data_IF_580362792386
#
_entry.id   IF_580362792386
#
_cell.length_a   1.000
_cell.length_b   1.000
_cell.length_c   1.000
_cell.angle_alpha   90.00
_cell.angle_beta   90.00
_cell.angle_gamma   90.00
#
_symmetry.space_group_name_H-M   'P 1'
#
loop_
_entity.id
_entity.type
_entity.pdbx_description
1 polymer ?
#
# COMPACT_ATOMS: atom_id res chain seq x y z
N UNK A 1 -1.03 -15.31 -3.50
CA UNK A 1 -1.04 -14.92 -2.06
C UNK A 1 -1.82 -15.02 -1.26
N UNK A 2 -2.65 -15.52 -0.42
CA UNK A 2 -3.91 -15.56 0.18
C UNK A 2 -3.64 -14.12 0.74
N UNK A 3 -4.48 -13.40 0.91
CA UNK A 3 -5.22 -12.19 1.81
C UNK A 3 -5.29 -12.83 3.12
N UNK A 4 -4.14 -12.16 4.37
CA UNK A 4 -3.90 -12.41 5.96
C UNK A 4 -4.75 -11.36 6.01
N UNK A 5 -6.08 -11.57 6.54
CA UNK A 5 -6.46 -10.62 6.81
C UNK A 5 -6.65 -10.76 8.66
N UNK A 6 -5.90 -9.11 9.14
CA UNK A 6 -5.57 -8.99 10.51
C UNK A 6 -6.52 -8.28 11.18
N UNK A 7 -7.27 -8.84 12.02
CA UNK A 7 -8.27 -7.56 12.34
C UNK A 7 -7.72 -7.50 14.20
N UNK A 8 -7.73 -5.98 14.60
CA UNK A 8 -6.73 -5.20 15.37
C UNK A 8 -8.09 -5.70 16.79
N UNK A 9 -7.56 -5.89 18.09
CA UNK A 9 -8.41 -5.95 18.92
C UNK A 9 -8.03 -4.88 19.65
N UNK A 10 -9.29 -4.83 20.61
CA UNK A 10 -9.96 -3.60 21.73
C UNK A 10 -8.84 -3.68 22.65
N UNK A 11 -8.82 -5.28 23.41
CA UNK A 11 -7.54 -5.55 24.21
C UNK A 11 -6.45 -6.75 23.98
N UNK A 12 -5.70 -7.19 24.42
CA UNK A 12 -4.95 -8.45 24.18
C UNK A 12 -6.45 -9.46 24.29
N UNK A 13 -6.22 -10.19 23.28
CA UNK A 13 -7.16 -11.41 22.93
C UNK A 13 -8.28 -11.16 23.25
N UNK A 14 -9.15 -9.97 22.98
CA UNK A 14 -10.69 -9.73 23.19
C UNK A 14 -11.06 -9.63 22.06
N UNK A 15 -12.25 -8.60 21.59
CA UNK A 15 -13.02 -8.40 21.03
C UNK A 15 -12.01 -7.57 20.04
N UNK A 16 -12.91 -7.63 18.48
CA UNK A 16 -12.19 -7.16 17.23
C UNK A 16 -12.58 -5.66 17.40
N UNK A 17 -11.71 -4.62 17.19
CA UNK A 17 -12.18 -2.83 17.05
C UNK A 17 -13.14 -2.83 16.10
N UNK A 18 -12.81 -3.51 15.05
CA UNK A 18 -14.31 -3.64 13.61
C UNK A 18 -14.13 -4.56 13.49
N UNK A 19 -15.49 -5.13 13.31
CA UNK A 19 -15.83 -6.79 12.40
C UNK A 19 -16.22 -6.71 11.22
N UNK A 20 -16.13 -5.08 10.98
CA UNK A 20 -16.84 -5.24 8.77
C UNK A 20 -15.96 -6.26 8.22
N UNK A 21 -16.56 -7.54 7.91
CA UNK A 21 -16.02 -8.21 6.97
C UNK A 21 -15.34 -8.00 5.91
N UNK A 22 -15.68 -6.81 5.88
CA UNK A 22 -15.35 -6.32 4.58
C UNK A 22 -13.84 -5.59 4.38
N UNK A 23 -14.14 -4.79 5.53
CA UNK A 23 -13.03 -3.72 5.70
C UNK A 23 -12.39 -3.91 7.01
N UNK A 24 -12.91 -4.40 8.13
CA UNK A 24 -12.12 -3.91 8.94
C UNK A 24 -10.85 -4.38 9.40
N UNK A 25 -9.93 -4.58 8.91
CA UNK A 25 -9.03 -6.12 8.96
C UNK A 25 -8.01 -5.13 8.38
N UNK A 26 -6.65 -5.30 8.96
CA UNK A 26 -5.35 -4.54 7.73
C UNK A 26 -5.03 -6.10 6.88
N UNK A 27 -4.62 -5.77 5.77
CA UNK A 27 -3.78 -6.40 4.72
C UNK A 27 -2.33 -6.95 5.56
N UNK A 28 -2.35 -8.19 6.01
CA UNK A 28 -0.48 -8.21 6.79
C UNK A 28 -0.05 -8.82 5.60
N UNK A 29 0.09 -8.59 4.43
CA UNK A 29 0.83 -8.95 3.66
C UNK A 29 2.28 -8.19 3.10
N UNK A 30 1.83 -6.66 3.65
CA UNK A 30 2.66 -5.57 3.32
C UNK A 30 2.28 -4.32 4.08
N UNK A 31 1.48 -4.67 4.78
CA UNK A 31 0.94 -3.32 5.77
C UNK A 31 2.37 -2.84 6.94
N UNK A 32 2.26 -1.67 6.43
CA UNK A 32 3.21 -0.61 7.50
C UNK A 32 2.52 -0.34 8.85
N UNK A 33 2.73 -0.45 9.85
CA UNK A 33 1.85 0.14 11.03
C UNK A 33 2.93 0.62 11.87
N UNK A 34 2.52 1.54 13.09
CA UNK A 34 3.09 2.17 13.77
C UNK A 34 3.06 1.43 15.05
N UNK A 35 3.66 1.22 16.11
CA UNK A 35 4.34 0.94 17.15
C UNK A 35 3.38 1.19 18.26
N UNK A 36 2.32 1.60 19.16
CA UNK A 36 1.88 2.41 19.96
C UNK A 36 2.25 1.72 21.78
N UNK A 37 2.39 0.48 21.52
CA UNK A 37 2.80 0.08 23.20
C UNK A 37 4.24 -0.94 22.89
N UNK A 38 4.38 -1.23 24.05
CA UNK A 38 5.17 -2.67 24.46
C UNK A 38 4.36 -3.90 24.24
N UNK A 39 5.16 -5.15 23.69
CA UNK A 39 4.64 -6.24 24.25
C UNK A 39 3.63 -6.45 25.36
N UNK A 40 2.26 -6.90 25.29
CA UNK A 40 1.64 -7.44 26.45
C UNK A 40 0.57 -8.97 26.22
N UNK A 41 1.36 -9.68 26.90
CA UNK A 41 1.30 -10.91 26.94
C UNK A 41 1.12 -11.53 25.44
N UNK A 42 2.49 -11.23 24.52
CA UNK A 42 1.95 -11.69 23.05
C UNK A 42 1.18 -10.61 22.23
N UNK A 43 1.39 -10.01 22.59
CA UNK A 43 -0.04 -8.42 22.08
C UNK A 43 0.59 -7.33 21.99
N UNK A 44 0.59 -6.79 21.11
CA UNK A 44 1.09 -5.19 20.91
C UNK A 44 -0.04 -4.36 20.13
N UNK A 45 -0.13 -3.32 20.82
CA UNK A 45 -0.83 -2.15 20.32
C UNK A 45 -0.45 -1.00 19.28
N UNK A 46 -0.87 -1.20 17.97
CA UNK A 46 -0.72 -0.54 16.81
C UNK A 46 -1.61 0.25 16.28
N UNK A 47 -1.00 1.47 15.67
CA UNK A 47 -2.30 1.83 14.72
C UNK A 47 -1.44 1.87 12.86
N UNK A 48 -2.19 1.24 12.36
CA UNK A 48 -2.32 1.34 10.65
C UNK A 48 -3.46 1.66 10.05
N UNK A 49 -3.77 1.11 8.69
CA UNK A 49 -4.73 1.41 8.06
C UNK A 49 -5.76 0.30 7.85
N UNK A 50 -6.94 0.03 8.17
CA UNK A 50 -7.36 -0.77 7.65
C UNK A 50 -7.70 -0.94 5.78
N UNK A 51 -8.21 -1.80 5.31
CA UNK A 51 -8.51 -2.33 3.96
C UNK A 51 -9.10 -1.04 3.01
N UNK A 52 -10.14 -0.18 4.04
CA UNK A 52 -10.79 0.83 3.35
C UNK A 52 -10.28 1.87 3.70
N UNK A 53 -8.55 2.03 3.87
CA UNK A 53 -7.58 2.95 3.94
C UNK A 53 -8.04 3.82 5.57
N UNK A 54 -8.46 3.48 6.57
CA UNK A 54 -9.42 4.55 7.40
C UNK A 54 -8.98 3.96 8.75
N UNK A 55 -8.12 4.84 9.55
CA UNK A 55 -7.03 4.86 10.67
C UNK A 55 -7.77 3.38 11.82
N UNK A 56 -7.29 2.53 11.80
CA UNK A 56 -7.26 1.77 13.23
C UNK A 56 -6.56 1.88 14.08
N UNK A 57 -6.67 1.53 15.14
CA UNK A 57 -5.87 1.29 16.18
C UNK A 57 -5.74 -0.11 17.24
N UNK A 58 -5.60 -0.78 17.42
CA UNK A 58 -5.67 -2.14 18.51
C UNK A 58 -4.70 -2.37 18.93
N UNK A 59 -4.61 -3.79 19.50
CA UNK A 59 -3.77 -4.96 19.42
C UNK A 59 -3.75 -5.96 18.78
N UNK A 60 -2.21 -6.36 18.37
CA UNK A 60 -2.33 -7.66 17.27
C UNK A 60 -1.34 -8.52 17.57
N UNK A 61 -1.07 -10.03 17.44
CA UNK A 61 -0.30 -10.50 17.87
C UNK A 61 1.17 -10.04 17.18
N UNK A 62 2.33 -10.06 18.46
CA UNK A 62 3.52 -9.77 18.44
C UNK A 62 3.84 -10.19 17.23
N UNK A 63 3.72 -12.05 17.16
CA UNK A 63 4.32 -12.53 16.54
C UNK A 63 4.15 -12.54 14.98
N UNK A 64 3.02 -11.93 14.41
CA UNK A 64 2.69 -10.83 13.35
C UNK A 64 3.46 -9.86 12.81
N UNK A 65 4.10 -9.06 13.90
CA UNK A 65 4.92 -7.82 13.49
C UNK A 65 6.56 -8.31 13.15
N UNK A 66 7.01 -7.94 12.05
CA UNK A 66 8.19 -7.42 12.07
C UNK A 66 9.11 -5.89 12.18
N UNK A 67 9.44 -5.31 12.54
CA UNK A 67 10.39 -4.53 13.33
C UNK A 67 11.55 -4.55 11.69
N UNK A 68 11.34 -3.28 11.02
CA UNK A 68 12.06 -2.90 10.16
C UNK A 68 12.47 -1.28 10.28
N UNK A 69 13.59 -1.12 9.69
CA UNK A 69 14.34 0.50 9.67
C UNK A 69 14.43 0.72 8.46
N UNK A 70 13.30 1.56 8.10
CA UNK A 70 13.46 2.94 7.12
C UNK A 70 15.14 3.00 6.31
N UNK A 71 15.00 3.11 5.48
CA UNK A 71 16.14 3.88 4.54
C UNK A 71 15.24 4.82 4.50
N UNK A 72 16.07 6.16 5.38
CA UNK A 72 15.74 7.32 5.15
C UNK A 72 16.47 8.13 4.13
N UNK A 73 17.81 7.84 3.33
CA UNK A 73 17.78 8.35 2.63
C UNK A 73 17.17 8.85 1.32
N UNK A 74 15.70 7.74 1.04
CA UNK A 74 15.54 8.29 0.09
C UNK A 74 13.81 8.16 0.68
N UNK A 75 13.56 9.42 0.14
CA UNK A 75 11.55 9.75 -0.09
C UNK A 75 10.87 9.95 -1.18
N UNK A 76 9.89 9.59 -1.58
CA UNK A 76 8.77 9.73 -2.62
C UNK A 76 7.65 10.29 -1.44
N UNK A 77 6.92 11.22 -2.29
CA UNK A 77 5.65 12.06 -2.10
C UNK A 77 5.32 12.12 -3.25
N UNK A 78 3.72 11.32 -3.02
CA UNK A 78 2.30 11.66 -4.42
C UNK A 78 1.56 12.43 -3.97
N UNK A 79 1.80 13.56 -4.46
CA UNK A 79 0.71 14.51 -4.50
C UNK A 79 -0.54 14.09 -5.43
N UNK A 80 -1.71 13.94 -5.28
CA UNK A 80 -2.89 13.12 -5.46
C UNK A 80 -3.73 14.37 -6.16
N UNK A 81 -3.22 15.57 -5.09
CA UNK A 81 -4.32 16.80 -6.53
C UNK A 81 -3.47 16.99 -7.16
N UNK A 82 -2.64 16.98 -7.74
CA UNK A 82 -1.89 17.85 -8.45
C UNK A 82 -1.38 16.63 -9.81
N UNK A 83 -1.52 15.13 -9.01
CA UNK A 83 -0.80 14.33 -10.01
C UNK A 83 0.88 14.22 -10.27
N UNK A 84 1.49 14.21 -9.25
CA UNK A 84 2.82 14.44 -9.51
C UNK A 84 3.36 13.56 -8.01
N UNK A 85 4.53 12.85 -8.95
CA UNK A 85 5.54 12.56 -7.93
C UNK A 85 6.83 13.06 -7.59
N UNK A 86 7.02 13.51 -6.34
CA UNK A 86 8.27 13.77 -6.20
C UNK A 86 9.60 12.55 -5.17
N UNK A 87 10.63 12.30 -5.96
CA UNK A 87 11.54 12.22 -5.36
C UNK A 87 12.96 12.86 -4.45
N UNK A 88 13.22 12.44 -3.43
CA UNK A 88 13.97 12.79 -2.44
C UNK A 88 15.13 12.30 -2.74
N UNK A 89 16.38 12.77 -2.56
CA UNK A 89 17.47 12.20 -1.30
C UNK A 89 18.22 12.71 -0.87
N UNK A 90 18.68 12.60 0.27
CA UNK A 90 18.83 13.18 1.81
C UNK A 90 18.43 14.70 2.07
N UNK A 91 16.99 14.25 1.67
CA UNK A 91 15.96 15.25 2.10
C UNK A 91 15.34 16.51 1.19
N UNK A 92 16.83 16.10 -0.16
CA UNK A 92 16.46 17.44 -1.59
C UNK A 92 16.12 16.63 -2.28
N UNK A 93 15.29 17.77 -2.80
CA UNK A 93 14.12 16.82 -4.62
C UNK A 93 15.70 16.51 -5.67
N UNK A 94 15.40 15.61 -6.19
CA UNK A 94 16.26 15.07 -6.68
C UNK A 94 15.43 14.82 -8.09
N UNK A 95 14.17 14.65 -8.41
CA UNK A 95 13.66 14.28 -9.80
C UNK A 95 11.59 14.02 -9.05
N UNK A 96 11.04 15.25 -9.95
CA UNK A 96 9.76 14.62 -9.87
C UNK A 96 8.88 14.43 -11.57
N UNK A 97 7.70 13.55 -11.80
CA UNK A 97 7.52 13.03 -12.83
C UNK A 97 6.08 13.11 -12.67
N UNK A 98 5.00 13.12 -13.52
CA UNK A 98 3.56 13.21 -13.35
C UNK A 98 3.41 12.24 -13.31
N UNK A 99 2.11 11.49 -12.43
CA UNK A 99 1.80 10.37 -11.92
C UNK A 99 0.10 10.34 -12.61
N UNK A 100 -0.32 9.19 -12.64
CA UNK A 100 -1.94 9.11 -12.49
C UNK A 100 -2.22 8.14 -11.51
N UNK A 101 -3.21 8.60 -10.67
CA UNK A 101 -3.66 7.82 -9.16
C UNK A 101 -4.81 7.30 -9.31
N UNK A 102 -5.29 6.18 -9.01
CA UNK A 102 -6.45 5.76 -8.89
C UNK A 102 -7.42 6.60 -8.55
N UNK A 103 -8.81 6.52 -9.13
CA UNK A 103 -9.95 7.07 -8.99
C UNK A 103 -10.95 6.50 -8.46
N UNK A 104 -11.57 6.99 -7.58
CA UNK A 104 -13.12 5.83 -7.25
C UNK A 104 -13.95 6.17 -8.56
N UNK A 105 -14.69 4.81 -8.92
CA UNK A 105 -15.89 5.37 -9.76
C UNK A 105 -17.23 4.62 -9.25
N UNK A 106 -17.92 4.49 -10.08
CA UNK A 106 -18.88 3.57 -9.59
C UNK A 106 -19.20 2.21 -9.60
N UNK A 107 -18.37 1.86 -10.50
CA UNK A 107 -17.88 0.22 -10.50
C UNK A 107 -17.44 -0.37 -9.93
N UNK A 108 -16.04 0.52 -9.61
CA UNK A 108 -15.06 0.44 -8.95
C UNK A 108 -14.73 1.51 -7.65
N UNK A 109 -15.69 1.69 -6.35
CA UNK A 109 -15.39 2.98 -5.50
C UNK A 109 -14.45 2.55 -4.45
N UNK A 110 -13.48 1.57 -4.49
CA UNK A 110 -12.31 1.28 -3.75
C UNK A 110 -10.64 1.72 -4.73
N UNK A 111 -10.70 1.80 -5.75
CA UNK A 111 -10.06 2.47 -7.06
C UNK A 111 -9.45 3.22 -6.38
N UNK A 112 -9.68 4.38 -5.63
CA UNK A 112 -8.56 5.29 -4.71
C UNK A 112 -7.38 5.60 -4.24
N UNK A 113 -6.43 5.48 -4.49
CA UNK A 113 -5.23 5.16 -4.02
C UNK A 113 -5.13 5.93 -2.95
N UNK A 114 -4.65 4.90 -1.46
CA UNK A 114 -4.85 5.55 -0.30
C UNK A 114 -3.96 6.74 0.22
N UNK A 115 -4.56 7.39 0.88
CA UNK A 115 -3.79 8.64 1.66
C UNK A 115 -2.88 7.71 2.75
N UNK A 116 -1.74 8.25 2.83
CA UNK A 116 -1.04 7.81 4.07
C UNK A 116 0.37 7.82 4.13
N UNK A 117 0.91 6.89 4.90
CA UNK A 117 2.48 6.61 5.23
C UNK A 117 2.81 5.78 5.25
N UNK A 118 3.94 4.98 3.90
CA UNK A 118 3.81 3.75 3.22
C UNK A 118 5.84 3.37 3.38
N UNK A 119 5.79 2.20 3.31
CA UNK A 119 6.95 1.81 3.09
C UNK A 119 7.14 1.23 2.00
N UNK A 120 8.05 1.43 0.85
CA UNK A 120 8.60 0.76 0.18
C UNK A 120 8.75 -1.11 0.26
N UNK A 121 7.84 -1.21 -0.68
CA UNK A 121 7.51 -3.28 0.05
C UNK A 121 8.37 -3.71 -0.91
N UNK A 122 8.08 -5.04 -1.49
CA UNK A 122 8.55 -5.83 -2.43
C UNK A 122 8.68 -4.92 -3.87
N UNK A 123 9.84 -5.20 -4.89
CA UNK A 123 9.56 -5.85 -6.17
C UNK A 123 8.91 -6.57 -6.52
N UNK A 124 7.93 -6.22 -7.45
CA UNK A 124 7.20 -7.64 -8.51
C UNK A 124 7.27 -7.61 -9.34
N UNK A 125 8.28 -6.66 -9.97
CA UNK A 125 8.74 -6.92 -11.31
C UNK A 125 7.85 -6.38 -12.79
N UNK A 126 7.18 -7.39 -13.78
CA UNK A 126 6.40 -7.08 -14.80
C UNK A 126 4.82 -7.89 -14.41
N UNK A 127 4.04 -7.43 -14.65
CA UNK A 127 2.72 -7.88 -14.24
C UNK A 127 1.57 -7.43 -15.48
N UNK A 128 0.53 -8.82 -15.61
CA UNK A 128 -0.32 -8.35 -16.48
C UNK A 128 -1.98 -7.77 -15.22
N UNK A 129 -2.35 -6.87 -16.07
CA UNK A 129 -3.69 -5.98 -15.39
C UNK A 129 -4.36 -5.57 -16.47
N UNK A 130 -5.74 -6.43 -16.85
CA UNK A 130 -7.06 -5.66 -17.54
C UNK A 130 -6.81 -5.86 -18.84
N UNK A 131 -5.56 -6.52 -19.42
CA UNK A 131 -5.41 -7.09 -20.70
C UNK A 131 -4.17 -6.23 -20.89
N UNK A 132 -3.73 -5.40 -20.11
CA UNK A 132 -2.15 -4.39 -20.26
C UNK A 132 -1.14 -5.30 -19.35
N UNK A 133 0.22 -4.52 -20.05
CA UNK A 133 1.21 -4.85 -19.60
C UNK A 133 1.97 -4.01 -18.53
N UNK A 134 1.80 -3.89 -16.96
CA UNK A 134 2.46 -3.17 -16.60
C UNK A 134 4.54 -3.48 -15.93
N UNK A 135 5.06 -2.61 -16.01
CA UNK A 135 6.39 -3.08 -15.82
C UNK A 135 6.92 -2.27 -14.81
N UNK A 136 7.70 -2.96 -14.05
CA UNK A 136 8.48 -2.39 -12.94
C UNK A 136 7.86 -2.31 -11.79
N UNK A 137 6.71 -2.63 -11.54
CA UNK A 137 5.83 -3.13 -10.01
C UNK A 137 6.91 -2.98 -9.06
N UNK A 138 6.74 -1.81 -8.21
CA UNK A 138 6.94 -1.52 -6.70
C UNK A 138 5.67 -1.52 -5.77
N UNK A 139 6.07 -2.41 -4.89
CA UNK A 139 4.69 -2.68 -4.06
C UNK A 139 4.92 -1.39 -2.83
N UNK A 140 4.08 -0.55 -2.59
CA UNK A 140 4.12 -0.03 -1.64
C UNK A 140 2.86 -0.15 -0.10
N UNK A 141 1.73 -0.50 -0.24
CA UNK A 141 0.90 -0.77 0.19
C UNK A 141 -0.36 -2.09 -0.88
N UNK A 142 -0.79 -2.95 0.01
CA UNK A 142 -1.36 -4.02 0.37
C UNK A 142 -1.25 -4.04 -1.46
N UNK A 143 -2.48 -4.14 -2.23
CA UNK A 143 -2.46 -4.15 -3.60
C UNK A 143 -1.83 -2.75 -4.78
N UNK A 144 -1.61 -2.07 -3.54
CA UNK A 144 -1.03 -0.43 -4.58
C UNK A 144 0.54 -1.03 -5.32
N UNK A 145 0.64 -0.48 -6.06
CA UNK A 145 1.96 -0.72 -6.55
C UNK A 145 2.40 0.53 -7.84
N UNK A 146 3.45 1.27 -7.63
CA UNK A 146 4.32 2.23 -8.63
C UNK A 146 4.83 1.18 -9.23
N UNK A 147 4.42 1.78 -10.59
CA UNK A 147 4.69 0.55 -11.89
C UNK A 147 4.64 1.72 -13.29
N UNK A 148 5.42 1.16 -13.92
CA UNK A 148 5.05 2.13 -15.46
C UNK A 148 4.00 2.32 -16.36
N UNK A 149 3.61 3.35 -17.07
CA UNK A 149 2.61 3.34 -17.83
C UNK A 149 2.09 2.01 -18.39
N UNK A 150 0.95 1.58 -18.32
CA UNK A 150 0.79 0.91 -18.98
C UNK A 150 0.64 0.11 -20.02
N UNK A 151 1.09 -0.96 -21.01
CA UNK A 151 0.58 -0.92 -22.54
C UNK A 151 0.53 -2.68 -23.18
N UNK A 152 -0.50 -2.37 -24.20
CA UNK A 152 -0.41 -3.59 -25.27
C UNK A 152 0.47 -3.68 -26.35
N UNK A 153 1.38 -5.17 -25.99
CA UNK A 153 2.03 -5.45 -26.80
C UNK A 153 1.69 -5.87 -27.93
N UNK A 154 1.99 -6.15 -29.32
CA UNK A 154 1.61 -6.42 -30.63
C UNK A 154 2.45 -7.62 -30.67
N UNK A 155 2.52 -8.03 -32.00
CA UNK A 155 2.97 -9.33 -31.86
C UNK A 155 4.89 -8.66 -32.82
N UNK A 156 4.83 -7.31 -33.54
CA UNK A 156 5.65 -7.27 -34.19
C UNK A 156 6.63 -6.42 -32.49
N UNK A 157 6.06 -6.41 -31.41
CA UNK A 157 7.33 -5.62 -30.41
C UNK A 157 6.40 -4.57 -30.24
N UNK A 158 5.71 -3.87 -31.08
CA UNK A 158 5.77 -2.48 -30.93
C UNK A 158 4.75 -2.50 -29.24
N UNK A 159 4.59 -1.08 -28.61
CA UNK A 159 3.83 -0.63 -27.40
C UNK A 159 2.80 0.00 -27.83
N UNK A 160 1.45 0.07 -27.06
CA UNK A 160 0.58 0.99 -27.30
C UNK A 160 0.36 1.29 -26.14
N UNK A 161 0.61 2.17 -25.76
CA UNK A 161 0.05 2.78 -24.35
C UNK A 161 -1.21 3.88 -24.61
N UNK A 162 -2.06 3.90 -25.52
CA UNK A 162 -2.99 4.65 -25.87
C UNK A 162 -4.46 4.38 -25.00
N UNK A 163 -4.48 2.75 -24.35
CA UNK A 163 -5.52 2.39 -23.72
C UNK A 163 -5.55 2.65 -22.23
N UNK A 164 -4.34 3.72 -22.12
CA UNK A 164 -4.23 4.34 -20.58
C UNK A 164 -4.35 5.53 -20.21
#
# INVERSE_FOLDING_TARGET
>A
GQREEIYPRVTPGGEKVNDDKLGGFINGASAAVHVLGEDEDGWTLIEGLDYYNRVIRGYVKTSLLKTVTPNNKYGIIIDKLTQRLYMFIDGKLWSSCAVSTGLPNKDQPYNETAAGEYLIGSWVGGFDSEGMYCEMGIRFNGGDLLHQVPYVEFADGTKDFSKY
#
